data_IF_323163466255
#
_entry.id   IF_323163466255
#
_cell.length_a   1.000
_cell.length_b   1.000
_cell.length_c   1.000
_cell.angle_alpha   90.00
_cell.angle_beta   90.00
_cell.angle_gamma   90.00
#
_symmetry.space_group_name_H-M   'P 1'
#
loop_
_entity.id
_entity.type
_entity.pdbx_description
1 polymer ?
#
# COMPACT_ATOMS: atom_id res chain seq x y z
N UNK A 1 -2.46 -87.94 11.15
CA UNK A 1 -2.09 -87.19 9.19
C UNK A 1 -3.59 -86.78 9.44
N UNK A 2 -3.83 -85.15 9.05
CA UNK A 2 -4.97 -84.41 9.28
C UNK A 2 -4.65 -83.67 7.80
N UNK A 3 -5.62 -84.25 6.65
CA UNK A 3 -5.19 -83.32 5.62
C UNK A 3 -6.45 -82.02 5.89
N UNK A 4 -5.76 -81.04 5.49
CA UNK A 4 -6.59 -79.81 5.73
C UNK A 4 -7.30 -79.30 4.73
N UNK A 5 -7.99 -79.59 4.03
CA UNK A 5 -8.81 -79.29 3.35
C UNK A 5 -8.66 -77.49 2.70
N UNK A 6 -7.81 -77.58 2.41
CA UNK A 6 -7.73 -75.80 1.59
C UNK A 6 -8.86 -75.74 0.74
N UNK A 7 -9.85 -74.94 1.37
CA UNK A 7 -10.57 -73.84 0.84
C UNK A 7 -10.37 -72.64 -0.30
N UNK A 8 -10.23 -73.30 -1.61
CA UNK A 8 -9.54 -71.66 -2.49
C UNK A 8 -10.85 -71.45 -2.79
N UNK A 9 -10.27 -70.40 -2.04
CA UNK A 9 -11.02 -68.84 -1.68
C UNK A 9 -10.96 -68.48 -3.36
N UNK A 10 -12.36 -68.25 -3.70
CA UNK A 10 -12.81 -67.03 -4.96
C UNK A 10 -12.04 -66.21 -5.07
N UNK A 11 -11.41 -65.90 -5.53
CA UNK A 11 -10.23 -64.38 -5.31
C UNK A 11 -11.47 -63.32 -6.47
N UNK A 12 -12.03 -62.35 -5.65
CA UNK A 12 -12.97 -62.01 -6.46
C UNK A 12 -12.05 -60.99 -7.33
N UNK A 13 -12.45 -60.62 -8.38
CA UNK A 13 -11.98 -59.74 -9.74
C UNK A 13 -12.61 -58.69 -9.95
N UNK A 14 -12.02 -57.73 -9.51
CA UNK A 14 -12.70 -56.32 -9.83
C UNK A 14 -13.48 -56.64 -11.47
N UNK A 15 -14.83 -55.39 -11.17
CA UNK A 15 -15.47 -55.37 -12.55
C UNK A 15 -14.76 -54.19 -13.39
N UNK A 16 -14.37 -54.15 -15.03
CA UNK A 16 -14.05 -53.24 -15.16
C UNK A 16 -15.22 -51.74 -15.19
N UNK A 17 -16.27 -52.03 -14.88
CA UNK A 17 -17.32 -50.84 -14.65
C UNK A 17 -16.82 -50.22 -13.41
N UNK A 18 -16.46 -50.80 -12.64
CA UNK A 18 -16.04 -50.46 -11.14
C UNK A 18 -14.85 -49.85 -11.25
N UNK A 19 -13.33 -50.04 -12.04
CA UNK A 19 -12.61 -49.48 -12.08
C UNK A 19 -11.85 -47.96 -13.10
N UNK A 20 -13.64 -48.07 -13.71
CA UNK A 20 -13.83 -47.14 -14.71
C UNK A 20 -14.47 -46.14 -13.95
N UNK A 21 -15.67 -46.07 -12.88
CA UNK A 21 -15.78 -45.19 -12.14
C UNK A 21 -15.12 -44.72 -11.24
N UNK A 22 -14.17 -45.53 -10.67
CA UNK A 22 -12.81 -45.26 -9.84
C UNK A 22 -12.03 -44.41 -10.39
N UNK A 23 -11.36 -44.42 -12.03
CA UNK A 23 -10.76 -43.44 -12.41
C UNK A 23 -11.28 -42.29 -12.77
N UNK A 24 -12.21 -41.86 -13.02
CA UNK A 24 -13.40 -40.99 -13.20
C UNK A 24 -13.46 -39.80 -11.18
N UNK A 25 -13.57 -40.90 -10.76
CA UNK A 25 -13.50 -39.78 -9.67
C UNK A 25 -11.99 -39.70 -9.07
N UNK A 26 -11.48 -39.87 -9.48
CA UNK A 26 -9.88 -39.68 -8.78
C UNK A 26 -9.53 -38.67 -10.06
N UNK A 27 -9.94 -38.51 -11.21
CA UNK A 27 -9.76 -37.69 -12.04
C UNK A 27 -10.48 -36.52 -12.19
N UNK A 28 -11.80 -36.57 -11.79
CA UNK A 28 -12.43 -35.04 -10.82
C UNK A 28 -11.60 -34.55 -9.46
N UNK A 29 -11.50 -35.39 -8.50
CA UNK A 29 -10.52 -35.45 -7.48
C UNK A 29 -9.37 -34.28 -8.02
N UNK A 30 -8.47 -35.16 -8.54
CA UNK A 30 -7.19 -34.31 -8.95
C UNK A 30 -7.49 -32.73 -9.72
N UNK A 31 -8.46 -32.89 -11.23
CA UNK A 31 -9.11 -31.70 -11.37
C UNK A 31 -9.72 -30.60 -10.36
N UNK A 32 -10.43 -31.26 -9.07
CA UNK A 32 -11.12 -30.18 -7.85
C UNK A 32 -10.08 -29.55 -7.20
N UNK A 33 -8.73 -30.59 -6.72
CA UNK A 33 -7.49 -30.15 -5.99
C UNK A 33 -6.64 -29.34 -6.83
N UNK A 34 -6.04 -29.76 -8.50
CA UNK A 34 -5.56 -28.73 -9.06
C UNK A 34 -5.99 -27.52 -9.38
N UNK A 35 -7.56 -27.17 -9.36
CA UNK A 35 -8.15 -25.71 -9.35
C UNK A 35 -7.74 -24.76 -8.48
N UNK A 36 -7.94 -25.38 -7.37
CA UNK A 36 -8.00 -25.04 -5.59
C UNK A 36 -6.96 -24.39 -5.68
N UNK A 37 -5.79 -25.12 -5.91
CA UNK A 37 -4.17 -24.61 -5.83
C UNK A 37 -4.35 -22.94 -6.50
N UNK A 38 -4.47 -23.36 -7.41
CA UNK A 38 -4.66 -22.12 -8.83
C UNK A 38 -5.22 -20.83 -8.20
N UNK A 39 -6.14 -20.76 -7.66
CA UNK A 39 -7.26 -20.21 -7.00
C UNK A 39 -6.58 -19.40 -5.88
N UNK A 40 -6.23 -20.49 -4.77
CA UNK A 40 -5.74 -19.91 -3.96
C UNK A 40 -4.42 -19.26 -3.60
N UNK A 41 -3.55 -19.82 -4.67
CA UNK A 41 -2.48 -18.96 -5.43
C UNK A 41 -2.51 -17.38 -5.73
N UNK A 42 -3.57 -17.84 -6.62
CA UNK A 42 -4.02 -16.03 -6.97
C UNK A 42 -4.25 -15.06 -6.23
N UNK A 43 -5.17 -15.68 -5.22
CA UNK A 43 -5.58 -14.92 -4.10
C UNK A 43 -4.64 -14.42 -3.71
N UNK A 44 -4.03 -15.40 -2.87
CA UNK A 44 -2.47 -14.94 -2.34
C UNK A 44 -1.60 -13.73 -2.56
N UNK A 45 -1.42 -14.01 -4.08
CA UNK A 45 -1.05 -12.78 -4.97
C UNK A 45 -1.41 -11.56 -4.86
N UNK A 46 -3.01 -11.64 -5.15
CA UNK A 46 -4.04 -10.56 -4.98
C UNK A 46 -3.53 -9.67 -4.06
N UNK A 47 -3.56 -10.72 -2.71
CA UNK A 47 -3.98 -9.57 -0.91
C UNK A 47 -2.29 -9.35 -1.13
N UNK A 48 -1.06 -9.83 -1.32
CA UNK A 48 -0.19 -9.38 -1.37
C UNK A 48 0.47 -7.96 -2.31
N UNK A 49 -0.67 -7.66 -3.17
CA UNK A 49 -0.26 -6.48 -4.00
C UNK A 49 -1.60 -5.84 -3.24
N UNK A 50 -2.41 -5.52 -3.19
CA UNK A 50 -3.24 -4.78 -2.77
C UNK A 50 -2.55 -3.94 -0.96
N UNK A 51 -2.39 -5.09 -0.18
CA UNK A 51 -1.06 -4.81 1.11
C UNK A 51 0.16 -4.01 0.62
N UNK A 52 0.88 -4.24 -0.14
CA UNK A 52 1.78 -3.69 -0.87
C UNK A 52 1.43 -1.73 -1.72
N UNK A 53 -0.10 -1.82 -1.75
CA UNK A 53 -0.33 -0.81 -2.94
C UNK A 53 -0.53 -0.14 -0.88
N UNK A 54 -1.13 -0.32 -0.28
CA UNK A 54 -1.32 0.08 1.51
C UNK A 54 -0.19 0.72 1.94
N UNK A 55 0.47 -0.04 1.92
CA UNK A 55 2.37 0.24 2.19
C UNK A 55 2.86 1.74 1.56
N UNK A 56 2.63 1.68 0.18
CA UNK A 56 2.93 2.98 -0.38
C UNK A 56 2.33 4.11 0.00
N UNK A 57 0.99 3.96 0.02
CA UNK A 57 -0.15 4.87 0.33
C UNK A 57 0.58 5.79 1.34
N UNK A 58 0.91 4.84 3.10
CA UNK A 58 1.28 5.08 3.95
C UNK A 58 2.26 6.07 4.19
N UNK A 59 3.64 5.44 3.52
CA UNK A 59 4.98 5.96 3.36
C UNK A 59 4.90 7.35 2.30
N UNK A 60 3.75 7.19 1.49
CA UNK A 60 3.70 9.05 0.69
C UNK A 60 2.97 9.85 1.77
N UNK A 61 1.84 9.36 2.49
CA UNK A 61 1.17 10.19 3.56
C UNK A 61 2.50 10.55 4.48
N UNK A 62 3.40 9.70 5.32
CA UNK A 62 4.02 9.70 6.49
C UNK A 62 5.07 10.88 5.70
N UNK A 63 5.66 10.90 4.40
CA UNK A 63 6.19 11.73 3.79
C UNK A 63 5.62 12.98 3.52
N UNK A 64 4.49 13.15 2.89
CA UNK A 64 3.38 14.42 3.33
C UNK A 64 3.56 15.08 4.14
N UNK A 65 3.18 14.52 5.18
CA UNK A 65 3.22 14.91 6.42
C UNK A 65 4.34 15.52 7.04
N UNK A 66 5.43 15.08 7.03
CA UNK A 66 7.18 16.30 7.44
C UNK A 66 7.12 16.88 6.37
N UNK A 67 6.24 17.41 4.98
CA UNK A 67 6.96 18.37 4.27
C UNK A 67 6.30 19.88 5.82
N UNK A 68 6.74 21.03 4.84
CA UNK A 68 6.84 22.21 5.53
C UNK A 68 5.54 22.69 4.71
N UNK A 69 4.62 23.28 5.23
CA UNK A 69 3.12 24.13 4.83
C UNK A 69 3.90 24.96 3.89
N UNK A 70 4.81 25.53 3.57
CA UNK A 70 5.47 26.85 2.87
C UNK A 70 5.26 25.97 1.67
N UNK A 71 6.14 24.92 1.14
CA UNK A 71 6.45 23.97 0.44
C UNK A 71 4.82 23.45 -0.34
N UNK A 72 4.21 23.00 0.52
CA UNK A 72 2.39 22.40 0.10
C UNK A 72 2.02 23.22 -0.62
N UNK A 73 1.62 24.68 -0.10
CA UNK A 73 0.65 26.05 -0.86
C UNK A 73 1.77 25.97 -1.70
N UNK A 74 3.29 26.19 -1.90
CA UNK A 74 3.76 26.53 -3.47
C UNK A 74 3.44 25.16 -4.38
N UNK A 75 3.11 24.14 -4.22
CA UNK A 75 3.12 23.91 -4.87
C UNK A 75 4.23 23.02 -5.49
N UNK A 76 5.59 23.21 -5.09
CA UNK A 76 6.93 22.86 -5.36
C UNK A 76 7.53 21.61 -5.11
N UNK A 77 5.91 20.39 -4.55
CA UNK A 77 6.88 19.18 -4.68
C UNK A 77 6.50 18.13 -5.67
N UNK A 78 6.91 17.09 -5.24
CA UNK A 78 7.09 16.24 -6.67
C UNK A 78 5.42 15.36 -6.38
N UNK A 79 4.70 15.38 -7.24
CA UNK A 79 3.23 15.01 -7.75
C UNK A 79 2.75 13.70 -7.66
N UNK A 80 4.18 13.16 -8.43
CA UNK A 80 3.85 11.60 -9.23
C UNK A 80 5.29 10.85 -8.46
N UNK A 81 5.01 9.95 -8.59
CA UNK A 81 6.07 8.83 -7.49
C UNK A 81 5.81 7.36 -8.33
N UNK A 82 6.79 6.44 -8.31
CA UNK A 82 7.05 5.14 -8.85
C UNK A 82 7.27 4.30 -7.75
N UNK A 83 6.57 3.16 -7.39
CA UNK A 83 7.03 2.23 -6.66
C UNK A 83 6.88 0.46 -7.17
N UNK A 84 7.53 0.01 -6.50
CA UNK A 84 7.90 -1.56 -7.48
C UNK A 84 7.27 -2.54 -6.02
N UNK A 85 6.60 -3.68 -6.46
CA UNK A 85 6.37 -4.86 -5.78
C UNK A 85 7.23 -5.15 -5.03
N UNK A 86 8.17 -5.36 -5.25
CA UNK A 86 9.27 -6.06 -5.04
C UNK A 86 10.67 -5.04 -5.30
N UNK A 87 10.72 -4.55 -3.82
CA UNK A 87 12.04 -3.47 -4.10
C UNK A 87 12.66 -4.04 -4.33
N UNK A 88 13.85 -3.68 -5.68
CA UNK A 88 15.02 -3.46 -6.69
C UNK A 88 15.69 -3.69 -5.63
N UNK A 89 16.39 -4.81 -5.25
CA UNK A 89 17.14 -5.11 -4.41
C UNK A 89 18.76 -4.37 -5.37
N UNK A 90 19.10 -2.90 -4.55
CA UNK A 90 20.54 -2.56 -5.48
C UNK A 90 21.31 -3.01 -5.43
N UNK A 91 21.54 -4.26 -6.12
CA UNK A 91 22.83 -5.04 -6.75
C UNK A 91 23.54 -4.02 -6.87
N UNK A 92 25.03 -4.48 -5.88
CA UNK A 92 26.00 -3.48 -6.21
C UNK A 92 26.74 -3.71 -7.74
N UNK A 93 26.25 -4.24 -8.87
CA UNK A 93 26.55 -4.68 -9.97
C UNK A 93 25.27 -3.23 -10.73
N UNK A 94 24.76 -2.50 -10.39
CA UNK A 94 24.45 -1.53 -10.83
C UNK A 94 24.16 -1.20 -12.60
N UNK A 95 23.41 -1.95 -13.46
CA UNK A 95 22.70 -1.50 -14.57
C UNK A 95 21.58 -0.20 -14.38
N UNK A 96 22.34 0.92 -14.25
CA UNK A 96 20.54 2.48 -13.52
C UNK A 96 20.44 2.17 -15.14
N UNK A 97 18.74 1.67 -14.59
CA UNK A 97 17.80 1.54 -15.42
C UNK A 97 17.71 3.30 -15.24
N UNK A 98 17.98 4.18 -16.54
CA UNK A 98 17.63 5.32 -16.93
C UNK A 98 16.31 5.26 -17.64
N UNK A 99 14.87 5.45 -16.38
CA UNK A 99 13.60 5.36 -16.96
C UNK A 99 13.77 7.06 -17.60
N UNK A 100 14.05 7.13 -19.17
CA UNK A 100 14.12 8.51 -19.52
C UNK A 100 12.69 8.77 -19.61
N UNK A 101 12.09 9.75 -19.24
CA UNK A 101 10.58 10.42 -19.09
C UNK A 101 10.63 11.57 -19.85
N UNK A 102 10.94 11.23 -21.25
CA UNK A 102 11.38 12.10 -22.00
C UNK A 102 9.99 12.14 -23.36
N UNK A 103 9.19 10.88 -23.35
CA UNK A 103 7.91 11.11 -24.10
C UNK A 103 7.01 12.13 -22.48
N UNK A 104 6.52 13.65 -23.17
CA UNK A 104 5.41 13.84 -22.75
C UNK A 104 4.07 13.61 -23.22
N UNK A 105 3.80 12.89 -21.74
CA UNK A 105 2.46 11.74 -21.83
C UNK A 105 1.30 12.06 -22.71
N UNK A 106 1.25 11.30 -23.67
CA UNK A 106 0.38 11.91 -24.69
C UNK A 106 -0.98 11.70 -23.79
N UNK A 107 -1.69 11.94 -23.40
CA UNK A 107 -3.38 11.86 -23.37
C UNK A 107 -4.08 11.57 -24.27
N UNK A 108 -4.26 10.41 -24.31
CA UNK A 108 -5.29 10.04 -25.40
C UNK A 108 -6.44 10.29 -24.85
N UNK A 109 -7.20 11.22 -25.72
CA UNK A 109 -8.30 11.80 -25.32
C UNK A 109 -9.29 10.49 -25.47
N UNK A 110 -10.17 10.45 -24.18
CA UNK A 110 -10.85 8.93 -24.89
C UNK A 110 -12.19 9.88 -25.54
N UNK A 111 -12.49 9.38 -26.85
CA UNK A 111 -13.63 9.84 -27.26
C UNK A 111 -15.12 9.84 -26.82
N UNK A 112 -15.34 8.99 -26.30
CA UNK A 112 -16.69 9.19 -25.94
C UNK A 112 -17.08 9.85 -24.27
N UNK A 113 -16.19 9.54 -23.58
CA UNK A 113 -16.40 10.75 -22.31
C UNK A 113 -15.74 11.93 -21.70
N UNK A 114 -15.03 11.87 -22.44
CA UNK A 114 -14.10 13.27 -22.02
C UNK A 114 -12.99 13.75 -20.29
N UNK A 115 -12.76 11.77 -20.06
CA UNK A 115 -12.64 12.07 -18.65
C UNK A 115 -10.71 11.54 -19.11
N UNK A 116 -9.91 12.12 -18.67
CA UNK A 116 -8.67 12.20 -19.27
C UNK A 116 -8.04 10.99 -18.14
N UNK A 117 -8.20 10.02 -18.58
CA UNK A 117 -7.50 8.87 -18.13
C UNK A 117 -5.87 8.39 -18.21
N UNK A 118 -5.17 8.63 -16.82
CA UNK A 118 -3.82 8.81 -17.07
C UNK A 118 -3.56 7.40 -17.87
N UNK A 119 -3.07 7.71 -18.88
CA UNK A 119 -2.13 6.85 -20.18
C UNK A 119 -1.23 6.27 -18.58
N UNK A 120 -0.99 4.68 -18.17
CA UNK A 120 0.32 4.61 -17.65
C UNK A 120 0.99 4.53 -18.61
N UNK A 121 2.06 5.15 -18.96
CA UNK A 121 3.56 4.58 -19.81
C UNK A 121 3.78 3.18 -19.65
N UNK A 122 3.57 2.30 -21.17
CA UNK A 122 3.62 1.14 -20.86
C UNK A 122 5.67 1.32 -21.14
N UNK A 123 6.21 1.53 -20.08
CA UNK A 123 8.06 1.52 -20.17
C UNK A 123 8.26 0.30 -20.81
N UNK A 124 8.34 -0.08 -22.55
CA UNK A 124 8.98 -0.66 -23.46
C UNK A 124 10.45 -0.64 -22.89
N UNK A 125 11.08 -1.13 -21.95
CA UNK A 125 12.55 -0.73 -21.64
C UNK A 125 13.16 -1.86 -22.63
N UNK A 126 14.00 -1.01 -23.59
CA UNK A 126 14.88 -1.78 -24.65
C UNK A 126 16.36 -1.38 -24.29
N UNK A 127 16.96 -2.32 -23.07
CA UNK A 127 18.19 -2.27 -23.08
C UNK A 127 19.18 -2.82 -24.68
N UNK A 128 19.87 -2.01 -24.85
CA UNK A 128 20.68 -2.41 -25.91
C UNK A 128 22.20 -2.98 -25.36
N UNK A 129 22.69 -4.03 -25.25
CA UNK A 129 23.94 -4.58 -24.89
C UNK A 129 24.94 -4.29 -25.55
N UNK A 130 26.16 -4.06 -25.31
CA UNK A 130 27.38 -3.81 -26.44
C UNK A 130 27.48 -4.44 -27.41
N UNK A 131 26.89 -5.80 -27.36
CA UNK A 131 26.74 -7.21 -28.23
C UNK A 131 25.41 -7.43 -28.82
N UNK A 132 25.09 -5.95 -29.45
CA UNK A 132 23.60 -6.17 -30.65
C UNK A 132 22.47 -7.19 -30.00
N UNK A 133 22.37 -7.78 -28.99
CA UNK A 133 21.79 -8.52 -29.22
C UNK A 133 19.90 -7.98 -28.24
N UNK A 134 19.38 -7.63 -28.54
CA UNK A 134 17.77 -7.50 -27.79
C UNK A 134 18.00 -8.59 -27.05
N UNK A 135 18.06 -7.94 -25.65
CA UNK A 135 17.61 -8.88 -24.19
C UNK A 135 17.08 -8.10 -24.32
N UNK A 136 15.61 -8.39 -24.21
CA UNK A 136 14.72 -7.42 -23.36
C UNK A 136 14.68 -8.15 -22.09
N UNK A 137 14.77 -7.17 -21.31
CA UNK A 137 15.35 -7.06 -19.94
C UNK A 137 14.06 -7.31 -19.03
N UNK A 138 13.85 -9.36 -18.99
CA UNK A 138 12.64 -9.33 -18.57
C UNK A 138 12.20 -9.46 -17.01
N UNK A 139 13.16 -8.62 -16.53
CA UNK A 139 12.66 -7.88 -14.85
C UNK A 139 11.42 -7.31 -14.92
N UNK A 140 10.92 -6.18 -16.16
CA UNK A 140 9.56 -5.92 -16.33
C UNK A 140 8.57 -6.75 -16.69
N UNK A 141 8.86 -8.40 -16.67
CA UNK A 141 7.43 -9.45 -17.15
C UNK A 141 7.43 -9.87 -15.84
N UNK A 142 7.77 -9.47 -14.81
CA UNK A 142 7.24 -10.00 -12.86
C UNK A 142 7.50 -8.94 -11.54
N UNK A 143 7.44 -7.69 -12.11
CA UNK A 143 7.58 -6.78 -10.91
C UNK A 143 6.18 -6.01 -11.43
N UNK A 144 5.23 -5.78 -10.55
CA UNK A 144 4.17 -5.03 -10.45
C UNK A 144 4.60 -3.30 -10.53
N UNK A 145 4.62 -2.92 -11.60
CA UNK A 145 4.48 -1.19 -10.93
C UNK A 145 3.72 -0.48 -10.77
N UNK A 146 3.69 0.29 -9.53
CA UNK A 146 2.75 1.17 -8.79
C UNK A 146 3.15 2.61 -9.48
N UNK A 147 2.20 3.10 -10.04
CA UNK A 147 2.35 4.50 -10.35
C UNK A 147 1.01 5.57 -9.47
N UNK A 148 1.73 6.07 -8.93
CA UNK A 148 0.93 7.12 -7.89
C UNK A 148 0.83 9.01 -8.10
N UNK A 149 -0.24 9.50 -7.49
CA UNK A 149 -0.38 10.86 -7.96
C UNK A 149 -0.18 11.56 -6.47
N UNK A 150 -0.63 12.61 -6.08
CA UNK A 150 -0.61 13.22 -5.09
C UNK A 150 -1.55 14.21 -5.19
N UNK A 151 -3.17 14.59 -4.95
CA UNK A 151 -3.74 15.98 -5.38
C UNK A 151 -4.00 16.55 -4.06
N UNK A 152 -3.40 17.75 -4.17
CA UNK A 152 -3.63 18.70 -2.68
C UNK A 152 -5.08 19.32 -2.89
N UNK A 153 -5.66 19.75 -1.77
CA UNK A 153 -7.33 20.45 -2.38
C UNK A 153 -7.45 21.38 -0.83
N UNK A 154 -8.32 22.50 -1.24
CA UNK A 154 -8.01 23.01 0.15
C UNK A 154 -9.25 22.28 1.10
N UNK A 155 -9.34 22.56 2.11
CA UNK A 155 -9.92 22.03 3.20
C UNK A 155 -11.48 22.74 2.98
N UNK A 156 -12.93 22.37 1.95
CA UNK A 156 -14.07 23.24 2.11
C UNK A 156 -14.86 22.51 3.02
N UNK A 157 -14.74 22.22 4.04
CA UNK A 157 -16.08 21.80 4.74
C UNK A 157 -15.86 22.62 5.66
N UNK A 158 -17.25 22.93 6.12
CA UNK A 158 -17.79 24.09 6.91
C UNK A 158 -17.38 24.09 8.36
N UNK A 159 -15.94 24.56 8.78
CA UNK A 159 -15.69 24.67 10.11
C UNK A 159 -15.89 25.87 10.68
N UNK A 160 -17.40 25.68 11.40
CA UNK A 160 -18.01 27.13 12.39
C UNK A 160 -16.47 27.96 13.14
N UNK A 161 -15.15 26.64 12.94
CA UNK A 161 -14.23 27.25 14.21
C UNK A 161 -13.04 28.42 13.25
N UNK A 162 -13.44 28.06 11.67
CA UNK A 162 -12.40 28.92 11.54
C UNK A 162 -10.86 28.53 10.66
N UNK A 163 -10.67 26.72 11.67
CA UNK A 163 -9.46 26.04 10.89
C UNK A 163 -8.77 25.82 9.01
N UNK A 164 -10.04 26.11 8.23
CA UNK A 164 -9.76 26.45 6.92
C UNK A 164 -8.91 26.78 6.10
N UNK A 165 -8.16 27.64 6.37
CA UNK A 165 -6.77 28.11 6.06
C UNK A 165 -5.76 27.56 6.26
N UNK A 166 -5.83 27.14 7.76
CA UNK A 166 -4.83 26.18 8.36
C UNK A 166 -4.68 25.14 8.27
N UNK A 167 -5.90 24.40 7.00
CA UNK A 167 -6.03 22.82 6.83
C UNK A 167 -5.90 22.58 5.70
N UNK A 168 -5.07 21.90 5.00
CA UNK A 168 -5.30 20.85 3.69
C UNK A 168 -6.04 19.90 3.32
N UNK A 169 -6.12 18.92 2.73
CA UNK A 169 -6.84 17.38 2.43
C UNK A 169 -5.73 17.07 1.12
N UNK A 170 -5.21 15.86 1.49
CA UNK A 170 -4.83 15.43 0.31
C UNK A 170 -5.11 14.26 0.05
N UNK A 171 -5.11 13.97 -1.55
CA UNK A 171 -5.88 12.32 -1.94
C UNK A 171 -4.16 12.09 -2.52
N UNK A 172 -4.29 10.83 -2.19
CA UNK A 172 -3.10 10.01 -2.59
C UNK A 172 -3.33 9.04 -3.12
N UNK A 173 -3.38 8.99 -4.66
CA UNK A 173 -3.99 7.54 -5.24
C UNK A 173 -2.71 7.00 -5.98
N UNK A 174 -2.70 5.55 -6.24
CA UNK A 174 -2.03 4.39 -6.74
C UNK A 174 -2.63 3.86 -7.68
N UNK A 175 -1.81 3.22 -8.77
CA UNK A 175 -2.78 2.54 -9.41
C UNK A 175 -1.38 1.45 -10.33
N UNK A 176 -2.06 0.52 -10.64
CA UNK A 176 -1.44 -0.83 -10.78
C UNK A 176 -1.90 -1.69 -11.95
N UNK A 177 -1.23 -2.27 -13.05
CA UNK A 177 -2.29 -3.48 -13.80
C UNK A 177 -1.71 -4.38 -13.54
N UNK A 178 -2.15 -5.26 -13.31
CA UNK A 178 -2.10 -6.27 -12.79
C UNK A 178 -3.05 -7.56 -13.26
N UNK A 179 -2.71 -8.92 -13.69
CA UNK A 179 -3.56 -9.90 -14.78
C UNK A 179 -4.59 -9.38 -15.33
N UNK A 180 -4.51 -8.40 -16.17
CA UNK A 180 -5.44 -7.71 -17.90
C UNK A 180 -6.08 -6.86 -16.74
N UNK A 181 -5.57 -6.48 -15.69
CA UNK A 181 -7.51 -5.39 -14.97
C UNK A 181 -6.38 -4.52 -14.56
N UNK A 182 -6.92 -3.29 -14.61
CA UNK A 182 -6.21 -1.61 -13.40
C UNK A 182 -7.29 -1.64 -12.56
N UNK A 183 -6.18 -1.77 -11.25
CA UNK A 183 -6.44 -1.63 -10.26
C UNK A 183 -6.33 -0.45 -9.34
N UNK A 184 -6.96 -0.25 -8.21
CA UNK A 184 -6.76 1.76 -8.38
C UNK A 184 -6.80 1.85 -6.19
N UNK A 185 -6.11 2.50 -5.87
CA UNK A 185 -6.33 2.27 -3.85
C UNK A 185 -6.14 3.76 -4.00
N UNK A 186 -6.82 4.48 -2.68
CA UNK A 186 -6.49 6.03 -2.25
C UNK A 186 -6.95 5.63 -1.14
N UNK A 187 -5.62 7.04 -0.34
CA UNK A 187 -6.10 7.28 1.02
C UNK A 187 -5.72 9.02 0.95
N UNK A 188 -6.83 9.27 1.94
CA UNK A 188 -7.08 10.78 1.95
C UNK A 188 -6.58 11.20 3.68
N UNK A 189 -5.72 12.28 3.55
CA UNK A 189 -5.36 12.83 4.46
C UNK A 189 -5.22 14.39 4.92
N UNK A 190 -6.02 14.56 5.95
CA UNK A 190 -6.08 16.14 6.87
C UNK A 190 -4.30 16.54 7.02
N UNK A 191 -3.94 17.73 6.40
CA UNK A 191 -2.79 18.18 6.61
C UNK A 191 -3.34 19.35 7.72
N UNK A 192 -2.00 19.75 8.58
CA UNK A 192 -2.40 20.92 9.27
C UNK A 192 -1.21 21.64 9.25
N UNK A 193 -1.19 22.96 8.99
CA UNK A 193 -0.10 24.08 9.14
C UNK A 193 0.75 23.36 10.43
N UNK A 194 0.05 23.63 11.09
CA UNK A 194 0.79 23.09 12.63
C UNK A 194 1.12 21.91 12.94
N UNK A 195 1.97 21.02 11.86
CA UNK A 195 2.11 19.55 12.36
C UNK A 195 2.42 19.06 13.20
N UNK A 196 2.61 18.18 13.76
CA UNK A 196 3.17 17.34 15.12
C UNK A 196 5.16 17.98 15.36
N UNK A 197 5.41 18.21 14.37
CA UNK A 197 7.15 18.91 14.69
C UNK A 197 6.68 20.51 15.23
N UNK A 198 5.45 20.81 15.38
CA UNK A 198 5.34 21.84 15.58
C UNK A 198 4.95 21.93 16.91
N UNK A 199 5.12 20.63 17.94
CA UNK A 199 5.32 20.37 19.23
C UNK A 199 7.24 21.23 19.52
N UNK A 200 6.94 22.17 19.29
CA UNK A 200 8.17 22.67 19.91
C UNK A 200 7.78 22.58 21.95
N UNK A 201 8.37 21.96 22.57
CA UNK A 201 8.32 21.96 23.88
C UNK A 201 8.01 23.44 24.14
N UNK A 202 7.12 24.10 24.18
CA UNK A 202 6.86 25.49 25.03
C UNK A 202 8.11 25.43 25.75
N UNK A 203 9.37 26.14 25.91
CA UNK A 203 10.49 25.77 26.17
C UNK A 203 10.20 26.19 27.62
N UNK A 204 10.69 24.97 28.38
CA UNK A 204 9.68 24.73 30.16
C UNK A 204 9.84 25.98 30.41
N UNK A 205 8.89 26.88 30.42
CA UNK A 205 8.41 28.56 31.32
C UNK A 205 9.11 27.55 32.59
N UNK A 206 10.20 27.54 33.16
CA UNK A 206 10.56 27.86 34.02
C UNK A 206 9.77 28.60 35.00
N UNK A 207 8.32 28.79 35.96
CA UNK A 207 7.84 28.89 36.15
C UNK A 207 8.62 29.97 37.40
N UNK A 208 9.52 30.72 37.28
CA UNK A 208 10.20 30.73 38.09
C UNK A 208 10.50 29.91 39.69
N UNK A 209 10.82 29.10 39.87
CA UNK A 209 11.10 28.56 40.85
C UNK A 209 9.89 29.04 41.84
N UNK A 210 8.37 28.71 41.52
CA UNK A 210 7.77 29.17 42.85
C UNK A 210 8.78 29.18 44.17
N UNK A 211 8.87 30.29 45.48
CA UNK A 211 9.13 29.96 46.24
C UNK A 211 8.40 28.94 47.52
N UNK A 212 9.27 27.96 47.83
CA UNK A 212 8.28 27.13 48.94
C UNK A 212 8.13 27.93 49.78
N UNK A 213 7.90 29.27 50.09
CA UNK A 213 6.89 30.43 50.54
C UNK A 213 5.50 30.93 49.53
N UNK A 214 5.63 30.86 48.79
CA UNK A 214 4.50 31.06 48.00
C UNK A 214 3.15 29.66 48.01
N UNK A 215 4.18 28.65 47.97
CA UNK A 215 2.95 27.44 48.49
C UNK A 215 2.82 27.11 49.42
N UNK A 216 3.31 27.69 50.63
CA UNK A 216 2.94 27.91 51.88
C UNK A 216 1.92 28.70 52.50
N UNK A 217 1.92 30.16 51.61
CA UNK A 217 0.86 31.57 51.84
C UNK A 217 -0.12 30.22 50.88
N UNK A 218 -0.05 30.69 49.85
CA UNK A 218 -1.24 29.68 49.31
C UNK A 218 -2.05 28.85 50.19
N UNK A 219 -1.25 27.52 51.10
CA UNK A 219 -2.22 26.48 51.51
C UNK A 219 -2.61 27.03 53.20
N UNK A 220 -1.85 28.14 53.76
CA UNK A 220 -2.57 28.87 54.97
C UNK A 220 -3.94 29.90 54.36
N UNK A 221 -3.57 30.56 52.90
CA UNK A 221 -4.96 31.25 52.60
C UNK A 221 -6.14 29.91 52.23
N UNK A 222 -5.50 29.05 52.24
CA UNK A 222 -6.86 27.71 51.93
C UNK A 222 -7.53 27.38 53.21
N UNK A 223 -6.60 27.05 53.95
CA UNK A 223 -7.06 26.64 55.23
C UNK A 223 -8.00 27.91 56.30
N UNK A 224 -7.75 28.92 55.90
CA UNK A 224 -8.54 30.40 56.80
C UNK A 224 -9.78 30.32 55.99
N UNK A 225 -9.60 30.12 54.44
CA UNK A 225 -10.85 30.34 53.95
C UNK A 225 -11.82 28.63 54.17
N UNK A 226 -11.21 27.92 54.76
CA UNK A 226 -12.43 26.49 54.84
C UNK A 226 -12.81 26.73 56.73
N UNK A 227 -12.27 27.22 57.50
CA UNK A 227 -12.74 27.87 59.00
C UNK A 227 -14.08 28.87 58.89
N UNK A 228 -14.00 30.01 57.54
CA UNK A 228 -15.13 30.79 57.84
C UNK A 228 -16.78 30.16 57.33
N UNK A 229 -16.52 28.65 56.98
CA UNK A 229 -17.58 28.25 56.30
C UNK A 229 -18.45 27.02 57.58
N UNK A 230 -18.34 26.95 58.80
CA UNK A 230 -19.05 26.96 60.22
C UNK A 230 -19.36 27.64 60.98
#
# INVERSE_FOLDING_TARGET
MRIEDGALKAESAFSLIETLISVVIVGLSVLGITGGINFCLATIQSNREWDRSADILTSEAERLSLLRWDLLCAGNFHTNFIDYLYPVQSGTNGIAITVSTNEAVAYAADPVNGTDIPVIPVVEQVSTNEFGTLQTNRISDTNIIYAGTIEIKPFLESNVLGYNEAMRRALISVQWFSRGKLHTNSIEINLSQDNLTSFQEDPYKDTGSVSQKDILDTVENWKASQSEVW
#
